data_IF_274464073556
#
_entry.id   IF_274464073556
#
_cell.length_a   1.000
_cell.length_b   1.000
_cell.length_c   1.000
_cell.angle_alpha   90.00
_cell.angle_beta   90.00
_cell.angle_gamma   90.00
#
_symmetry.space_group_name_H-M   'P 1'
#
loop_
_entity.id
_entity.type
_entity.pdbx_description
1 polymer ?
#
# COMPACT_ATOMS: atom_id res chain seq x y z
N UNK A 1 -18.73 -3.09 -24.81
CA UNK A 1 -18.84 -4.43 -23.78
C UNK A 1 -18.76 -4.27 -22.40
N UNK A 2 -20.03 -4.68 -21.87
CA UNK A 2 -19.87 -4.25 -20.14
C UNK A 2 -19.30 -5.66 -20.03
N UNK A 3 -18.01 -5.90 -19.29
CA UNK A 3 -17.37 -7.09 -19.37
C UNK A 3 -17.99 -7.18 -17.49
N UNK A 4 -18.46 -8.75 -17.44
CA UNK A 4 -18.83 -8.97 -16.03
C UNK A 4 -18.22 -8.39 -14.66
N UNK A 5 -18.90 -7.86 -14.02
CA UNK A 5 -18.28 -7.18 -12.92
C UNK A 5 -17.73 -8.01 -11.87
N UNK A 6 -17.22 -8.40 -12.50
CA UNK A 6 -15.89 -10.23 -11.55
C UNK A 6 -14.92 -9.28 -11.37
N UNK A 7 -14.63 -8.71 -9.82
CA UNK A 7 -13.58 -8.69 -9.53
C UNK A 7 -12.41 -9.25 -8.92
N UNK A 8 -12.86 -11.01 -8.75
CA UNK A 8 -11.81 -12.26 -8.00
C UNK A 8 -10.68 -11.43 -8.41
N UNK A 9 -9.93 -11.54 -9.68
CA UNK A 9 -8.70 -11.24 -9.84
C UNK A 9 -7.98 -10.44 -10.46
N UNK A 10 -8.93 -9.18 -9.91
CA UNK A 10 -8.21 -7.46 -9.44
C UNK A 10 -7.79 -7.73 -7.84
N UNK A 11 -7.90 -8.59 -7.45
CA UNK A 11 -7.55 -8.30 -5.69
C UNK A 11 -6.82 -9.14 -5.28
N UNK A 12 -5.62 -9.42 -4.39
CA UNK A 12 -4.99 -9.89 -4.05
C UNK A 12 -5.18 -11.25 -2.90
N UNK A 13 -6.07 -10.92 -2.14
CA UNK A 13 -6.93 -11.81 -1.16
C UNK A 13 -7.34 -12.67 -2.29
N UNK A 14 -7.80 -12.78 -3.71
CA UNK A 14 -8.79 -13.72 -4.34
C UNK A 14 -10.47 -13.39 -4.12
N UNK A 15 -10.74 -12.35 -3.55
CA UNK A 15 -12.05 -12.23 -2.92
C UNK A 15 -13.20 -12.38 -4.09
N UNK A 16 -14.17 -13.27 -3.82
CA UNK A 16 -15.23 -13.88 -4.75
C UNK A 16 -15.93 -12.04 -4.58
N UNK A 17 -15.99 -11.11 -5.68
CA UNK A 17 -16.37 -9.61 -5.21
C UNK A 17 -17.11 -9.38 -7.02
N UNK A 18 -18.25 -8.94 -7.17
CA UNK A 18 -19.20 -8.01 -8.05
C UNK A 18 -19.38 -6.73 -8.22
N UNK A 19 -18.91 -6.13 -8.95
CA UNK A 19 -19.52 -4.76 -9.22
C UNK A 19 -20.76 -4.66 -10.15
N UNK A 20 -21.49 -3.22 -10.33
CA UNK A 20 -22.35 -3.52 -10.73
C UNK A 20 -21.87 -3.32 -12.34
N UNK A 21 -20.69 -2.33 -12.36
CA UNK A 21 -20.18 -2.05 -13.23
C UNK A 21 -18.89 -2.21 -13.55
N UNK A 22 -17.73 -2.67 -14.32
CA UNK A 22 -16.31 -2.44 -14.41
C UNK A 22 -15.94 -2.14 -15.92
N UNK A 23 -15.13 -1.25 -15.27
CA UNK A 23 -14.59 -0.34 -16.53
C UNK A 23 -13.04 -0.44 -16.08
N UNK A 24 -12.26 -0.78 -17.34
CA UNK A 24 -10.78 -0.64 -17.46
C UNK A 24 -10.82 0.57 -18.77
N UNK A 25 -9.87 1.39 -17.88
CA UNK A 25 -9.16 2.62 -18.26
C UNK A 25 -7.84 2.67 -18.66
N UNK A 26 -7.48 2.59 -19.88
CA UNK A 26 -6.00 2.39 -20.57
C UNK A 26 -5.45 3.52 -21.04
N UNK A 27 -6.39 4.84 -20.82
CA UNK A 27 -5.91 6.34 -21.34
C UNK A 27 -6.98 7.09 -20.42
N UNK A 28 -6.29 8.75 -20.34
CA UNK A 28 -6.82 9.47 -19.46
C UNK A 28 -8.33 10.01 -20.06
N UNK A 29 -8.33 9.59 -21.72
CA UNK A 29 -9.42 10.04 -22.40
C UNK A 29 -11.05 8.82 -22.11
N UNK A 30 -10.03 7.64 -21.93
CA UNK A 30 -11.14 6.67 -21.60
C UNK A 30 -11.46 6.66 -20.09
N UNK A 31 -10.81 7.00 -19.44
CA UNK A 31 -11.08 7.81 -17.93
C UNK A 31 -12.16 8.74 -17.37
N UNK A 32 -11.67 9.93 -18.22
CA UNK A 32 -12.97 10.63 -18.54
C UNK A 32 -14.05 9.98 -19.01
N UNK A 33 -14.38 9.33 -20.49
CA UNK A 33 -15.65 9.05 -20.94
C UNK A 33 -16.13 8.62 -19.73
N UNK A 34 -15.72 7.50 -19.30
CA UNK A 34 -16.22 6.75 -17.96
C UNK A 34 -16.69 7.53 -17.11
N UNK A 35 -15.76 8.32 -16.75
CA UNK A 35 -16.43 9.08 -15.34
C UNK A 35 -17.74 9.86 -15.99
N UNK A 36 -17.87 10.43 -16.80
CA UNK A 36 -19.08 10.92 -17.77
C UNK A 36 -20.34 9.95 -17.39
N UNK A 37 -19.99 8.77 -18.00
CA UNK A 37 -21.00 7.51 -17.93
C UNK A 37 -21.27 7.54 -16.44
N UNK A 38 -20.51 7.34 -15.60
CA UNK A 38 -20.73 7.07 -13.99
C UNK A 38 -21.69 7.91 -13.33
N UNK A 39 -21.23 9.41 -13.73
CA UNK A 39 -22.23 10.30 -13.07
C UNK A 39 -23.30 9.90 -12.79
N UNK A 40 -24.44 9.33 -13.54
CA UNK A 40 -26.00 8.63 -13.28
C UNK A 40 -25.78 7.31 -12.92
N UNK A 41 -24.79 6.48 -12.61
CA UNK A 41 -25.14 4.85 -12.02
C UNK A 41 -24.27 4.83 -10.76
N UNK A 42 -24.38 5.90 -9.76
CA UNK A 42 -23.90 5.50 -8.51
C UNK A 42 -22.70 6.17 -8.04
N UNK A 43 -22.10 5.54 -7.22
CA UNK A 43 -20.71 5.71 -6.76
C UNK A 43 -19.30 5.67 -7.64
N UNK A 44 -18.41 5.46 -7.46
CA UNK A 44 -17.12 5.62 -8.81
C UNK A 44 -16.37 4.85 -7.48
N UNK A 45 -15.73 3.55 -7.83
CA UNK A 45 -14.34 3.04 -7.27
C UNK A 45 -13.17 3.06 -7.83
N UNK A 46 -12.70 3.36 -7.05
CA UNK A 46 -11.07 3.29 -8.08
C UNK A 46 -10.02 2.47 -7.88
N UNK A 47 -9.78 1.23 -9.05
CA UNK A 47 -8.88 -0.01 -8.16
C UNK A 47 -8.12 0.25 -9.63
N UNK A 48 -6.37 0.01 -8.44
CA UNK A 48 -5.51 -0.23 -9.10
C UNK A 48 -5.17 -1.27 -8.94
N UNK A 49 -3.72 -1.78 -8.75
CA UNK A 49 -3.17 -3.57 -8.56
C UNK A 49 -4.11 -4.49 -7.45
N UNK A 50 -5.26 -4.09 -6.73
CA UNK A 50 -5.76 -4.34 -5.68
C UNK A 50 -5.09 -4.92 -4.55
N UNK A 51 -3.67 -5.14 -3.89
CA UNK A 51 -2.79 -5.60 -3.10
C UNK A 51 -3.18 -4.97 -2.12
N UNK A 52 -3.81 -3.59 -1.76
CA UNK A 52 -4.40 -3.14 -0.71
C UNK A 52 -5.48 -2.97 0.18
N UNK A 53 -6.61 -4.02 -0.73
CA UNK A 53 -8.00 -3.55 -0.46
C UNK A 53 -8.88 -5.03 0.29
N UNK A 54 -9.70 -4.26 0.75
CA UNK A 54 -10.64 -5.28 1.31
C UNK A 54 -12.28 -5.57 0.27
N UNK A 55 -12.77 -6.25 -0.51
CA UNK A 55 -13.69 -5.88 -1.34
C UNK A 55 -14.90 -6.89 -1.24
N UNK A 56 -15.75 -6.13 -0.30
CA UNK A 56 -17.15 -6.86 0.11
C UNK A 56 -17.79 -7.10 -1.55
N UNK A 57 -18.87 -8.16 -1.03
CA UNK A 57 -19.49 -9.37 -2.20
C UNK A 57 -19.62 -8.69 -3.66
N UNK A 58 -20.42 -7.18 -2.98
CA UNK A 58 -21.04 -6.43 -4.07
C UNK A 58 -20.83 -5.09 -3.44
N UNK A 59 -20.15 -4.87 -4.83
CA UNK A 59 -19.32 -3.35 -5.03
C UNK A 59 -20.91 -2.43 -5.71
N UNK A 60 -21.50 -1.32 -5.38
CA UNK A 60 -22.54 -0.65 -5.99
C UNK A 60 -21.65 0.22 -6.97
N UNK A 61 -22.38 0.60 -8.05
CA UNK A 61 -21.90 1.65 -9.06
C UNK A 61 -21.26 0.86 -10.08
N UNK A 62 -19.89 2.03 -10.22
CA UNK A 62 -18.85 1.92 -10.97
C UNK A 62 -17.60 1.41 -11.02
N UNK A 63 -16.97 0.26 -10.83
CA UNK A 63 -15.38 -0.20 -10.21
C UNK A 63 -14.80 0.72 -11.53
N UNK A 64 -13.72 1.66 -11.80
CA UNK A 64 -12.48 1.72 -12.56
C UNK A 64 -11.43 1.38 -12.28
N UNK A 65 -10.62 0.13 -12.97
CA UNK A 65 -9.83 -0.51 -13.20
C UNK A 65 -8.77 0.24 -14.04
N UNK A 66 -7.53 1.38 -13.58
CA UNK A 66 -6.77 2.06 -13.67
C UNK A 66 -5.69 1.40 -14.55
N UNK A 67 -5.23 0.88 -15.44
CA UNK A 67 -4.98 0.21 -16.33
C UNK A 67 -3.84 1.55 -17.52
N UNK A 68 -3.61 3.05 -17.44
CA UNK A 68 -2.70 3.81 -17.75
C UNK A 68 -1.01 3.38 -17.54
N UNK A 69 -0.94 3.05 -18.78
CA UNK A 69 0.56 2.60 -19.22
C UNK A 69 1.60 3.45 -19.31
N UNK A 70 2.53 3.26 -19.35
CA UNK A 70 3.65 4.39 -20.13
C UNK A 70 4.45 4.39 -18.80
N UNK A 71 6.10 4.95 -19.57
CA UNK A 71 7.20 4.72 -18.77
C UNK A 71 7.94 6.26 -19.69
N UNK A 72 8.01 7.82 -19.24
CA UNK A 72 8.39 8.53 -20.11
C UNK A 72 9.53 9.20 -19.62
N UNK A 73 10.69 9.23 -20.16
CA UNK A 73 11.87 10.08 -19.75
C UNK A 73 11.58 11.41 -19.88
N UNK A 74 11.31 12.37 -18.56
CA UNK A 74 10.75 13.95 -18.99
C UNK A 74 12.37 14.94 -19.01
N UNK A 75 12.68 14.51 -18.77
CA UNK A 75 14.55 15.17 -18.26
C UNK A 75 15.44 14.32 -17.61
N UNK A 76 16.83 14.40 -18.31
CA UNK A 76 17.96 13.92 -17.91
C UNK A 76 19.19 15.13 -17.92
N UNK A 77 19.76 14.99 -16.44
CA UNK A 77 20.66 16.15 -16.79
C UNK A 77 22.17 15.16 -16.65
N UNK A 78 22.21 14.14 -16.81
CA UNK A 78 23.32 13.29 -16.45
C UNK A 78 23.40 12.49 -15.21
N UNK A 79 23.19 13.28 -13.80
CA UNK A 79 23.23 12.62 -12.45
C UNK A 79 21.63 12.28 -12.19
N UNK A 80 20.44 13.44 -12.63
CA UNK A 80 19.33 13.46 -11.87
C UNK A 80 18.31 13.20 -13.08
N UNK A 81 17.44 12.15 -13.42
CA UNK A 81 16.49 12.00 -14.35
C UNK A 81 15.07 12.25 -13.50
N UNK A 82 14.12 12.90 -14.66
CA UNK A 82 12.76 12.67 -14.16
C UNK A 82 12.07 11.42 -15.02
N UNK A 83 11.10 10.59 -14.21
CA UNK A 83 10.13 9.79 -15.30
C UNK A 83 9.21 9.91 -14.84
N UNK A 84 8.52 10.11 -15.71
CA UNK A 84 6.51 10.06 -16.17
C UNK A 84 5.93 8.59 -16.07
N UNK A 85 5.60 8.20 -15.13
CA UNK A 85 4.95 7.04 -14.80
C UNK A 85 3.04 6.44 -15.19
N UNK A 86 2.88 5.68 -16.05
CA UNK A 86 1.20 5.87 -16.21
C UNK A 86 1.20 4.90 -14.96
N UNK A 87 -0.09 5.28 -14.09
CA UNK A 87 -0.86 4.88 -12.65
C UNK A 87 -0.89 3.65 -12.40
N UNK A 88 -1.34 2.58 -13.91
CA UNK A 88 -1.59 1.32 -13.97
C UNK A 88 -0.12 0.82 -14.62
N UNK A 89 0.64 0.83 -14.46
CA UNK A 89 2.26 0.62 -14.42
C UNK A 89 2.41 -0.10 -13.08
N UNK A 90 3.21 -1.58 -13.13
CA UNK A 90 3.27 -2.50 -12.38
C UNK A 90 4.72 -1.79 -11.04
N UNK A 91 4.28 -1.67 -10.22
CA UNK A 91 5.27 -0.99 -9.26
C UNK A 91 6.24 -1.82 -8.84
N UNK A 92 6.65 -3.08 -9.11
CA UNK A 92 8.42 -3.87 -8.70
C UNK A 92 8.60 -3.43 -10.13
N UNK A 93 8.14 -3.76 -11.33
CA UNK A 93 8.39 -4.24 -13.09
C UNK A 93 9.03 -2.27 -12.64
N UNK A 94 8.33 -1.44 -11.90
CA UNK A 94 9.16 -0.17 -12.07
C UNK A 94 10.03 0.05 -11.88
N UNK A 95 10.40 -0.33 -10.74
CA UNK A 95 11.71 -0.54 -9.91
C UNK A 95 12.81 -0.79 -10.05
N UNK A 96 12.38 -2.22 -10.61
CA UNK A 96 13.54 -2.78 -11.63
C UNK A 96 13.69 -2.64 -13.25
N UNK A 97 13.02 -1.71 -13.40
CA UNK A 97 13.35 -0.65 -15.08
C UNK A 97 13.97 0.22 -14.45
N UNK A 98 14.19 1.03 -13.37
CA UNK A 98 14.88 2.07 -12.73
C UNK A 98 16.06 1.32 -12.65
N UNK A 99 16.24 0.22 -12.10
CA UNK A 99 17.66 0.04 -11.32
C UNK A 99 18.03 -0.33 -12.61
N UNK A 100 17.81 -1.33 -13.44
CA UNK A 100 18.49 -2.02 -14.52
C UNK A 100 19.06 -0.46 -15.29
N UNK A 101 18.93 0.33 -15.27
CA UNK A 101 18.96 1.95 -16.28
C UNK A 101 20.24 3.05 -15.15
N UNK A 102 20.19 2.12 -13.56
CA UNK A 102 20.96 3.28 -12.51
C UNK A 102 20.30 4.03 -12.60
N UNK A 103 18.72 4.31 -12.28
CA UNK A 103 18.13 5.47 -11.53
C UNK A 103 17.82 4.62 -10.28
N UNK A 104 18.82 5.32 -8.91
CA UNK A 104 18.54 4.94 -8.05
C UNK A 104 17.85 5.36 -6.64
N UNK A 105 17.43 4.88 -6.07
CA UNK A 105 16.33 5.48 -4.78
C UNK A 105 15.27 4.48 -4.52
N UNK A 106 14.76 3.40 -5.62
CA UNK A 106 13.60 2.72 -5.29
C UNK A 106 14.33 1.48 -5.09
N UNK A 107 15.03 0.68 -4.94
CA UNK A 107 15.71 -0.60 -4.29
C UNK A 107 14.96 -1.24 -3.26
N UNK A 108 14.96 -0.37 -2.01
CA UNK A 108 14.28 -0.33 -0.61
C UNK A 108 12.80 -0.43 -0.81
N UNK A 109 12.23 -0.36 -1.75
CA UNK A 109 10.35 -0.78 -1.77
C UNK A 109 10.46 -1.65 -3.39
N UNK A 110 11.46 -2.22 -3.42
CA UNK A 110 10.69 -3.47 -4.32
C UNK A 110 10.36 -4.69 -3.96
N UNK A 111 9.82 -5.54 -4.39
CA UNK A 111 8.42 -6.47 -3.99
C UNK A 111 7.73 -5.90 -3.42
N UNK A 112 7.16 -4.77 -3.13
CA UNK A 112 5.77 -3.67 -3.24
C UNK A 112 4.79 -4.22 -3.73
N UNK A 113 3.53 -4.99 -3.82
CA UNK A 113 2.76 -5.39 -4.66
C UNK A 113 2.37 -4.22 -5.29
N UNK A 114 0.89 -4.21 -6.35
CA UNK A 114 0.26 -2.92 -6.64
C UNK A 114 0.39 -1.99 -7.73
N UNK A 115 -0.22 -1.18 -7.77
CA UNK A 115 0.60 -0.55 -9.26
C UNK A 115 1.16 1.37 -8.34
N UNK A 116 1.75 1.73 -9.94
CA UNK A 116 2.55 3.10 -9.70
C UNK A 116 1.53 4.20 -9.37
N UNK A 117 0.31 4.19 -9.81
CA UNK A 117 -0.46 5.05 -8.90
C UNK A 117 -1.32 4.60 -7.54
N UNK A 118 -1.35 3.67 -7.52
CA UNK A 118 -1.55 3.53 -5.89
C UNK A 118 -0.57 3.59 -5.19
N UNK A 119 0.86 3.55 -5.19
CA UNK A 119 1.83 4.18 -4.33
C UNK A 119 1.61 5.41 -3.67
N UNK A 120 1.68 6.77 -4.49
CA UNK A 120 1.23 7.97 -3.56
C UNK A 120 0.20 7.80 -2.50
N UNK A 121 -0.97 6.87 -2.79
CA UNK A 121 -2.15 6.81 -2.08
C UNK A 121 -2.25 6.65 -0.30
N UNK A 122 -0.92 5.75 -0.04
CA UNK A 122 -0.46 5.62 1.40
C UNK A 122 0.89 5.93 1.43
N UNK A 123 1.76 6.52 0.91
CA UNK A 123 3.05 7.03 0.46
C UNK A 123 3.76 5.47 0.90
N UNK A 124 3.62 4.61 -0.22
CA UNK A 124 4.52 3.46 0.19
C UNK A 124 5.54 3.56 0.87
N UNK A 125 6.09 2.77 1.60
CA UNK A 125 7.26 2.63 2.29
C UNK A 125 7.93 1.43 3.16
N UNK A 126 8.63 1.07 2.99
CA UNK A 126 9.34 -0.60 3.31
C UNK A 126 11.11 0.08 3.65
N UNK A 127 12.17 -0.64 4.81
CA UNK A 127 13.12 -0.88 4.63
C UNK A 127 13.75 0.60 5.01
N UNK A 128 13.41 1.61 5.34
CA UNK A 128 13.76 2.56 5.88
C UNK A 128 13.44 4.19 4.65
N UNK A 129 12.79 3.50 3.47
CA UNK A 129 12.40 4.16 2.49
C UNK A 129 10.82 4.68 1.77
N UNK A 130 10.40 5.63 2.12
CA UNK A 130 9.18 6.32 1.08
C UNK A 130 8.89 6.35 -0.22
N UNK A 131 7.94 6.14 -0.60
CA UNK A 131 8.22 6.73 -2.10
C UNK A 131 7.93 8.60 -2.47
N UNK A 132 7.13 9.42 -1.13
CA UNK A 132 7.17 10.15 -1.38
C UNK A 132 8.73 10.89 -1.58
N UNK A 133 9.78 10.56 -0.96
CA UNK A 133 11.17 11.13 -1.25
C UNK A 133 11.79 10.81 -2.45
N UNK A 134 10.92 10.31 -3.32
CA UNK A 134 10.84 10.60 -4.81
C UNK A 134 10.36 11.00 -5.74
N UNK A 135 8.79 11.75 -5.16
CA UNK A 135 7.92 11.83 -5.76
C UNK A 135 8.20 13.39 -6.15
N UNK A 136 8.25 14.05 -7.74
CA UNK A 136 8.38 14.98 -8.27
C UNK A 136 7.26 15.85 -8.33
N UNK A 137 6.01 14.94 -8.78
CA UNK A 137 4.78 15.53 -8.45
C UNK A 137 3.66 14.02 -8.79
N UNK A 138 2.48 14.49 -8.93
CA UNK A 138 1.15 13.12 -8.73
C UNK A 138 0.65 14.28 -9.87
N UNK A 139 0.37 13.38 -11.09
CA UNK A 139 -1.01 14.14 -11.84
C UNK A 139 -2.73 13.39 -11.78
N UNK A 140 -2.99 13.70 -11.36
CA UNK A 140 -4.82 14.23 -11.38
C UNK A 140 -5.88 14.34 -12.08
N UNK A 141 -7.01 13.86 -11.88
CA UNK A 141 -8.20 13.94 -12.90
C UNK A 141 -9.23 13.96 -11.61
N UNK A 142 -9.52 15.76 -11.08
CA UNK A 142 -10.93 15.50 -10.60
C UNK A 142 -12.15 14.90 -11.18
N UNK A 143 -12.65 13.16 -10.32
CA UNK A 143 -13.83 12.57 -11.28
C UNK A 143 -15.03 13.52 -11.14
N UNK A 144 -15.40 14.69 -10.54
CA UNK A 144 -16.73 15.61 -10.39
C UNK A 144 -16.70 16.34 -11.46
N UNK A 145 -14.93 16.92 -11.45
CA UNK A 145 -15.81 17.69 -13.04
C UNK A 145 -14.96 17.61 -14.25
N UNK A 146 -14.18 16.09 -14.42
CA UNK A 146 -13.19 16.16 -15.24
C UNK A 146 -11.77 16.63 -15.23
N UNK A 147 -11.71 17.98 -14.61
CA UNK A 147 -10.14 18.39 -14.60
C UNK A 147 -8.78 18.01 -14.38
N UNK A 148 -8.19 18.15 -14.97
CA UNK A 148 -6.78 17.80 -14.90
C UNK A 148 -5.75 18.63 -13.88
N UNK A 149 -5.19 18.20 -12.65
CA UNK A 149 -4.10 18.72 -11.78
C UNK A 149 -2.50 17.91 -11.62
N UNK A 150 -1.89 18.63 -11.52
CA UNK A 150 -0.43 18.33 -10.99
C UNK A 150 -0.46 18.55 -9.49
N UNK A 151 0.01 17.65 -8.52
CA UNK A 151 0.04 18.25 -7.36
C UNK A 151 1.47 18.14 -7.39
N UNK A 152 2.15 18.59 -6.36
CA UNK A 152 3.36 18.58 -5.82
C UNK A 152 3.33 17.68 -4.50
N UNK A 153 4.84 17.25 -4.17
CA UNK A 153 4.73 16.61 -3.06
C UNK A 153 3.98 17.52 -1.64
N UNK A 154 4.33 18.74 -1.34
CA UNK A 154 3.13 19.63 0.00
C UNK A 154 1.81 19.62 -0.40
N UNK A 155 1.39 19.38 -1.93
CA UNK A 155 -0.32 19.52 -1.72
C UNK A 155 -0.37 18.39 -1.53
N UNK A 156 0.32 17.07 -2.03
CA UNK A 156 -0.49 15.54 -1.71
C UNK A 156 -0.23 15.02 0.02
N UNK A 157 0.42 16.51 0.59
CA UNK A 157 0.41 16.10 2.20
C UNK A 157 0.63 14.51 2.52
N UNK A 158 1.74 13.98 1.95
CA UNK A 158 2.56 12.60 2.83
C UNK A 158 2.49 12.48 3.86
N UNK A 159 2.55 11.47 4.74
CA UNK A 159 2.84 11.18 6.00
C UNK A 159 2.82 9.56 6.29
N UNK A 160 3.02 9.54 7.14
CA UNK A 160 3.32 7.46 7.40
C UNK A 160 1.91 6.93 6.85
N UNK A 161 2.15 5.63 6.29
CA UNK A 161 0.60 5.59 5.50
C UNK A 161 -0.28 6.00 5.26
N UNK A 162 0.13 7.49 4.83
CA UNK A 162 -1.26 8.73 4.28
C UNK A 162 -0.70 9.32 3.41
N UNK A 163 -2.05 10.29 2.91
CA UNK A 163 -1.75 11.15 1.93
C UNK A 163 -3.06 12.00 2.28
N UNK A 164 -3.18 13.51 1.37
CA UNK A 164 -4.41 14.08 0.65
C UNK A 164 -5.11 13.03 0.13
N UNK A 165 -5.19 11.70 -0.73
CA UNK A 165 -5.44 10.96 -1.11
C UNK A 165 -6.86 9.81 -0.49
N UNK A 166 -6.34 9.97 1.21
CA UNK A 166 -6.99 9.17 2.00
C UNK A 166 -8.21 9.96 2.65
N UNK A 167 -7.74 11.08 2.12
CA UNK A 167 -9.19 11.79 3.03
C UNK A 167 -9.84 13.14 2.27
N UNK A 168 -11.13 12.96 2.81
CA UNK A 168 -12.12 13.71 1.79
C UNK A 168 -11.96 14.93 1.01
N UNK A 169 -10.71 15.56 1.53
CA UNK A 169 -10.62 16.71 0.85
C UNK A 169 -9.72 16.04 -0.54
N UNK A 170 -9.21 15.08 -0.47
CA UNK A 170 -8.52 14.41 -1.62
C UNK A 170 -8.58 13.26 -2.32
N UNK A 171 -10.10 12.71 -2.03
CA UNK A 171 -10.99 11.72 -2.23
C UNK A 171 -11.40 11.55 -3.66
N UNK A 172 -11.77 12.97 -4.16
CA UNK A 172 -12.02 13.20 -5.52
C UNK A 172 -11.11 13.25 -6.77
N UNK A 173 -9.66 13.20 -6.28
CA UNK A 173 -8.28 12.91 -7.13
C UNK A 173 -8.37 11.27 -7.61
N UNK A 174 -8.23 11.00 -8.95
CA UNK A 174 -7.97 10.14 -9.58
C UNK A 174 -6.33 10.30 -9.99
N UNK A 175 -5.32 9.39 -9.77
CA UNK A 175 -3.90 9.77 -10.25
C UNK A 175 -3.85 8.63 -11.45
N UNK A 176 -3.57 9.44 -12.30
CA UNK A 176 -2.86 8.81 -13.71
C UNK A 176 -1.84 9.04 -14.37
N UNK A 177 -0.42 9.48 -13.69
CA UNK A 177 0.39 8.84 -13.45
C UNK A 177 1.12 9.63 -12.70
N UNK A 178 2.42 9.45 -12.27
CA UNK A 178 3.48 10.14 -11.24
C UNK A 178 4.79 10.44 -11.72
N UNK A 179 5.30 11.32 -11.99
CA UNK A 179 6.75 12.08 -11.69
C UNK A 179 7.73 11.67 -10.54
N UNK A 180 8.88 11.00 -11.39
CA UNK A 180 9.79 10.63 -9.87
C UNK A 180 10.73 11.21 -10.76
N UNK A 181 11.69 11.81 -9.24
CA UNK A 181 13.13 12.14 -9.40
C UNK A 181 14.10 11.32 -9.08
N UNK A 182 14.62 10.73 -10.10
CA UNK A 182 15.54 9.85 -9.32
C UNK A 182 16.89 9.95 -10.01
N UNK A 183 18.38 9.17 -8.72
CA UNK A 183 19.48 9.93 -8.72
C UNK A 183 20.34 9.00 -9.52
N UNK A 184 21.42 8.94 -10.64
CA UNK A 184 22.02 7.89 -10.76
C UNK A 184 23.46 7.67 -9.45
N UNK A 185 23.71 8.92 -8.80
CA UNK A 185 24.88 9.03 -7.68
C UNK A 185 24.07 9.17 -6.63
N UNK A 186 22.80 8.36 -6.27
CA UNK A 186 22.27 8.03 -4.60
C UNK A 186 22.78 7.51 -4.32
N UNK A 187 23.13 7.59 -2.62
CA UNK A 187 23.84 7.32 -1.77
C UNK A 187 23.11 5.78 -1.42
N UNK A 188 23.69 5.11 -1.20
CA UNK A 188 22.79 3.24 -0.87
C UNK A 188 21.90 3.24 -0.05
N UNK A 189 20.90 3.00 0.51
CA UNK A 189 20.02 3.55 1.56
C UNK A 189 20.18 1.99 2.27
N UNK A 190 20.97 1.47 3.08
CA UNK A 190 21.10 0.47 3.82
C UNK A 190 20.71 0.30 5.70
N UNK A 191 20.37 1.25 6.05
CA UNK A 191 20.09 1.48 7.75
C UNK A 191 19.58 0.87 7.81
N UNK A 192 18.70 0.03 7.62
CA UNK A 192 17.28 -0.58 8.36
C UNK A 192 17.86 -2.22 8.99
N UNK A 193 17.76 -2.01 10.17
CA UNK A 193 18.48 -3.56 10.96
C UNK A 193 17.93 -4.28 10.41
N UNK A 194 16.92 -4.61 9.81
CA UNK A 194 17.24 -6.00 9.56
C UNK A 194 17.92 -6.32 7.71
N UNK A 195 17.82 -5.13 7.28
CA UNK A 195 18.69 -5.13 5.63
C UNK A 195 20.32 -4.96 6.11
N UNK A 196 20.60 -4.19 7.23
CA UNK A 196 22.19 -4.03 8.00
C UNK A 196 22.47 -5.63 8.38
N UNK A 197 21.95 -6.65 8.75
CA UNK A 197 22.30 -7.80 9.52
C UNK A 197 22.24 -8.72 8.14
N UNK A 198 21.30 -8.39 6.67
CA UNK A 198 21.67 -9.17 5.73
C UNK A 198 23.01 -8.74 5.27
N UNK A 199 23.17 -7.37 5.03
CA UNK A 199 24.46 -6.70 4.29
C UNK A 199 25.99 -7.04 4.87
N UNK A 200 25.72 -7.36 6.10
CA UNK A 200 27.28 -7.11 7.17
C UNK A 200 28.45 -7.45 6.43
N UNK A 201 28.70 -8.95 5.77
CA UNK A 201 29.41 -9.49 5.23
C UNK A 201 29.57 -9.36 3.96
N UNK A 202 28.35 -8.42 2.87
CA UNK A 202 28.39 -8.12 1.72
C UNK A 202 29.12 -6.76 0.83
N UNK A 203 29.47 -6.29 0.03
CA UNK A 203 30.12 -4.76 -0.86
C UNK A 203 29.01 -4.04 -0.90
N UNK A 204 28.91 -3.12 0.02
CA UNK A 204 27.35 -2.25 -0.10
C UNK A 204 27.53 -1.70 -1.88
N UNK A 205 26.35 -2.00 -2.23
CA UNK A 205 25.69 -1.57 -3.67
C UNK A 205 24.61 -1.35 -3.75
N UNK A 206 23.86 -0.82 -4.77
CA UNK A 206 22.30 -0.80 -5.17
C UNK A 206 22.00 -2.63 -5.68
N UNK A 207 23.31 -2.69 -6.53
CA UNK A 207 22.38 -4.45 -6.63
C UNK A 207 22.18 -5.14 -5.18
N UNK A 208 23.37 -4.78 -4.40
CA UNK A 208 23.20 -6.18 -2.46
C UNK A 208 22.17 -5.47 -2.02
N UNK A 209 21.84 -3.86 -2.07
CA UNK A 209 20.45 -4.05 -1.47
C UNK A 209 19.09 -4.18 -1.96
N UNK A 210 19.12 -4.20 -3.28
CA UNK A 210 17.85 -4.76 -3.90
C UNK A 210 17.78 -6.37 -3.97
N UNK A 211 19.02 -6.82 -4.36
CA UNK A 211 18.78 -8.51 -3.52
C UNK A 211 17.98 -8.83 -2.08
N UNK A 212 19.03 -7.97 -1.22
CA UNK A 212 18.96 -7.96 0.00
C UNK A 212 17.73 -7.79 0.90
N UNK A 213 17.24 -6.93 0.27
CA UNK A 213 15.45 -6.41 0.16
C UNK A 213 14.15 -7.55 -0.65
N UNK A 214 14.75 -7.98 -1.67
CA UNK A 214 13.93 -9.01 -1.72
C UNK A 214 14.09 -10.23 -1.56
N UNK A 215 15.23 -10.80 -1.44
CA UNK A 215 15.15 -11.91 -0.60
C UNK A 215 14.68 -11.89 0.98
N UNK A 216 14.65 -10.78 1.69
CA UNK A 216 13.92 -10.95 3.12
C UNK A 216 12.27 -10.60 2.94
N UNK A 217 12.09 -9.60 1.60
CA UNK A 217 10.63 -10.02 1.49
C UNK A 217 9.90 -11.17 0.91
N UNK A 218 10.54 -12.39 0.19
CA UNK A 218 10.41 -13.48 -0.02
C UNK A 218 10.17 -14.36 1.01
N UNK A 219 11.15 -14.07 1.99
CA UNK A 219 11.32 -15.09 3.12
C UNK A 219 9.92 -14.82 4.14
N UNK A 220 9.35 -13.16 4.46
CA UNK A 220 8.51 -13.11 5.07
C UNK A 220 7.54 -12.47 4.98
N UNK A 221 7.23 -12.82 3.20
CA UNK A 221 6.11 -11.94 2.95
C UNK A 221 5.83 -13.44 1.89
N UNK A 222 4.09 -14.13 2.31
CA UNK A 222 4.11 -15.18 0.97
C UNK A 222 3.42 -14.31 -0.21
N UNK A 223 3.56 -14.89 -1.41
CA UNK A 223 3.85 -14.56 -2.13
C UNK A 223 1.91 -14.36 -2.79
N UNK A 224 1.23 -13.07 -2.97
CA UNK A 224 -0.14 -13.37 -3.12
C UNK A 224 -0.51 -13.91 -4.42
N UNK A 225 0.40 -14.38 -5.44
CA UNK A 225 -0.30 -15.37 -6.14
C UNK A 225 -0.70 -16.39 -5.86
N UNK A 226 0.03 -16.85 -5.05
CA UNK A 226 0.45 -18.57 -4.08
C UNK A 226 -0.18 -18.20 -3.27
N UNK A 227 -0.84 -17.61 -2.29
CA UNK A 227 -0.81 -17.70 -0.91
C UNK A 227 -1.89 -16.08 -0.77
N UNK A 228 -3.03 -16.24 -0.83
CA UNK A 228 -3.85 -14.56 -0.99
C UNK A 228 -3.63 -14.15 0.16
N UNK A 229 -2.87 -12.79 0.77
CA UNK A 229 -2.73 -11.61 1.09
C UNK A 229 -2.49 -10.39 0.73
N UNK A 230 -2.49 -9.64 1.79
CA UNK A 230 -2.28 -8.06 1.28
C UNK A 230 -1.36 -7.02 1.79
N UNK A 231 -0.06 -7.96 2.28
CA UNK A 231 0.80 -7.58 3.07
C UNK A 231 0.41 -7.47 4.62
N UNK A 232 0.92 -6.39 4.79
CA UNK A 232 0.49 -5.66 6.26
C UNK A 232 -0.90 -5.31 6.68
N UNK A 233 -1.79 -6.30 7.53
CA UNK A 233 -3.40 -6.03 7.39
C UNK A 233 -3.94 -5.08 8.46
N UNK A 234 -2.42 -4.63 9.57
CA UNK A 234 -2.69 -3.43 10.61
C UNK A 234 -1.66 -2.25 10.11
N UNK A 235 -1.65 -0.86 10.67
CA UNK A 235 -0.27 -0.08 10.63
C UNK A 235 -0.14 -0.42 11.84
N UNK A 236 1.57 -0.28 12.39
CA UNK A 236 2.56 0.49 13.01
C UNK A 236 1.28 1.28 13.87
N UNK A 237 0.56 1.48 15.11
CA UNK A 237 0.59 2.54 15.77
C UNK A 237 0.93 4.03 16.53
N UNK A 238 0.57 4.74 15.99
CA UNK A 238 1.46 6.39 16.45
C UNK A 238 0.65 6.52 17.92
N UNK A 239 1.89 6.76 18.69
CA UNK A 239 1.41 6.86 19.99
C UNK A 239 2.09 8.41 20.25
N UNK A 240 1.79 8.86 21.32
CA UNK A 240 2.83 10.20 21.95
C UNK A 240 4.26 10.04 22.31
N UNK A 241 5.05 10.15 22.34
CA UNK A 241 6.36 9.53 22.72
C UNK A 241 6.35 9.17 24.66
N UNK A 242 5.68 9.70 25.44
CA UNK A 242 5.60 9.50 26.85
C UNK A 242 4.57 8.21 26.70
N UNK A 243 3.22 8.11 25.99
CA UNK A 243 2.94 6.94 25.93
C UNK A 243 3.03 5.60 25.67
N UNK A 244 4.46 5.66 24.21
CA UNK A 244 4.90 4.75 23.94
C UNK A 244 5.82 4.42 24.93
N UNK A 245 6.94 5.17 25.18
CA UNK A 245 7.87 4.91 26.41
C UNK A 245 7.16 4.41 27.58
N UNK A 246 6.03 4.85 28.29
CA UNK A 246 5.25 4.21 30.03
C UNK A 246 4.88 2.47 29.18
N UNK A 247 3.89 2.59 28.07
CA UNK A 247 3.64 1.18 27.63
C UNK A 247 5.25 0.36 27.30
N UNK A 248 5.95 0.47 26.59
CA UNK A 248 7.61 -0.05 26.58
C UNK A 248 8.34 -0.31 28.29
N UNK A 249 7.97 0.48 28.91
CA UNK A 249 8.54 -0.08 30.14
C UNK A 249 7.78 -1.22 30.71
N UNK A 250 6.57 -1.24 30.94
CA UNK A 250 5.65 -2.44 31.31
C UNK A 250 5.84 -3.42 30.28
N UNK A 251 5.57 -2.94 29.11
CA UNK A 251 6.08 -4.42 28.18
C UNK A 251 7.32 -4.50 27.66
N UNK A 252 8.38 -5.46 28.06
CA UNK A 252 9.49 -5.59 28.14
C UNK A 252 10.38 -6.10 26.90
N UNK A 253 10.53 -5.24 26.20
CA UNK A 253 11.41 -6.11 24.78
C UNK A 253 9.80 -5.37 23.64
N UNK A 254 9.06 -4.22 23.90
CA UNK A 254 8.53 -4.03 22.88
C UNK A 254 9.32 -2.54 22.00
N UNK A 255 9.51 -2.94 20.57
CA UNK A 255 9.78 -2.01 19.76
C UNK A 255 9.41 -0.83 19.50
N UNK A 256 10.01 0.07 20.13
CA UNK A 256 9.56 1.85 19.57
C UNK A 256 10.42 2.40 18.84
N UNK A 257 9.53 3.55 17.98
CA UNK A 257 10.46 3.78 16.76
C UNK A 257 10.64 5.24 17.26
N UNK A 258 10.37 6.36 17.23
CA UNK A 258 10.69 7.38 17.62
C UNK A 258 10.25 8.32 15.96
N UNK A 259 9.42 9.18 16.00
CA UNK A 259 9.22 9.63 14.75
C UNK A 259 9.25 11.47 15.22
N UNK A 260 8.84 12.04 14.27
CA UNK A 260 8.51 13.51 14.44
C UNK A 260 7.82 13.97 15.26
N UNK A 261 7.86 15.26 15.98
CA UNK A 261 6.57 15.99 16.80
C UNK A 261 6.09 15.57 17.83
N UNK A 262 7.13 14.44 18.85
CA UNK A 262 6.89 14.73 19.93
C UNK A 262 5.97 12.76 19.83
N UNK A 263 6.01 12.19 19.16
CA UNK A 263 5.41 10.82 18.40
C UNK A 263 6.52 9.83 18.17
N UNK A 264 5.84 8.41 18.27
CA UNK A 264 6.96 7.37 18.74
C UNK A 264 5.96 6.19 17.77
N UNK A 265 6.63 5.84 16.59
CA UNK A 265 5.61 4.22 16.41
C UNK A 265 5.65 2.71 17.32
N UNK A 266 4.66 2.37 17.72
CA UNK A 266 5.00 0.89 18.17
C UNK A 266 4.93 -0.51 17.23
N UNK A 267 5.52 -1.48 17.61
CA UNK A 267 5.07 -2.45 16.96
C UNK A 267 4.11 -2.95 16.97
N UNK A 268 3.03 -3.39 16.29
CA UNK A 268 2.44 -3.90 15.96
C UNK A 268 1.97 -5.25 16.06
N UNK A 269 3.53 -5.44 15.37
CA UNK A 269 3.58 -7.12 14.80
C UNK A 269 4.05 -7.26 16.32
N UNK A 270 4.65 -6.57 16.87
CA UNK A 270 5.23 -7.62 18.61
C UNK A 270 3.79 -7.64 19.35
N UNK A 271 2.86 -6.39 19.24
CA UNK A 271 1.58 -6.32 20.24
C UNK A 271 0.95 -7.97 19.93
N UNK A 272 0.40 -8.01 18.45
CA UNK A 272 0.11 -8.95 17.68
C UNK A 272 0.51 -10.60 18.39
N UNK A 273 1.85 -10.47 18.31
CA UNK A 273 2.34 -12.07 18.69
C UNK A 273 2.87 -11.97 19.67
N UNK A 274 2.68 -10.89 21.04
CA UNK A 274 3.16 -11.52 22.51
C UNK A 274 1.57 -11.97 22.74
N UNK A 275 0.34 -11.56 22.17
CA UNK A 275 -0.99 -12.11 22.64
C UNK A 275 -1.36 -13.83 21.58
N UNK A 276 -0.31 -13.91 21.05
CA UNK A 276 -0.28 -15.53 20.71
C UNK A 276 -1.22 -15.74 19.47
N UNK A 277 -1.33 -14.47 18.58
CA UNK A 277 -2.46 -14.65 17.15
C UNK A 277 -1.05 -15.00 15.84
N UNK A 278 -0.08 -15.42 16.11
CA UNK A 278 1.08 -15.81 15.19
C UNK A 278 0.34 -17.28 14.63
N UNK A 279 0.18 -17.84 13.58
CA UNK A 279 -0.65 -19.28 13.44
C UNK A 279 -1.75 -19.55 13.53
N UNK A 280 -2.76 -18.72 14.36
CA UNK A 280 -4.21 -18.86 14.73
C UNK A 280 -5.03 -18.84 13.09
N UNK A 281 -5.86 -19.52 13.19
CA UNK A 281 -6.78 -20.08 11.94
C UNK A 281 -8.05 -19.62 12.53
N UNK A 282 -8.78 -19.24 11.39
CA UNK A 282 -10.03 -19.04 11.75
C UNK A 282 -11.01 -18.77 10.00
N UNK A 283 -11.97 -19.63 10.26
CA UNK A 283 -12.66 -19.31 8.99
C UNK A 283 -12.31 -19.31 7.50
N UNK A 284 -10.63 -20.06 7.64
CA UNK A 284 -10.18 -20.08 6.49
C UNK A 284 -9.09 -18.98 6.28
N UNK A 285 -9.21 -18.31 7.22
CA UNK A 285 -8.15 -17.04 7.17
C UNK A 285 -7.08 -17.59 8.47
N UNK A 286 -6.04 -17.22 8.38
CA UNK A 286 -4.82 -17.59 8.88
C UNK A 286 -3.86 -16.03 9.31
N UNK A 287 -3.14 -15.79 10.63
CA UNK A 287 -2.08 -15.01 10.74
C UNK A 287 -1.00 -15.87 10.75
N UNK A 288 -0.38 -15.28 9.57
CA UNK A 288 1.03 -15.75 9.36
C UNK A 288 2.49 -16.06 10.41
N UNK A 289 2.81 -17.31 10.03
CA UNK A 289 3.88 -17.81 11.18
C UNK A 289 4.51 -16.89 10.99
N UNK A 290 5.16 -16.41 9.94
CA UNK A 290 6.64 -15.82 9.54
C UNK A 290 6.56 -14.46 10.34
N UNK A 291 4.99 -13.29 9.90
CA UNK A 291 4.96 -12.52 10.34
C UNK A 291 3.40 -11.62 10.66
N UNK A 292 2.93 -11.72 11.80
CA UNK A 292 2.26 -11.47 12.82
C UNK A 292 1.51 -10.01 11.88
N UNK A 293 1.69 -9.51 10.97
CA UNK A 293 1.16 -8.76 10.49
C UNK A 293 0.05 -8.91 9.78
N UNK A 294 0.55 -10.00 9.18
CA UNK A 294 -0.25 -10.64 8.02
C UNK A 294 -1.35 -11.56 7.95
N UNK A 295 -2.04 -11.18 7.15
CA UNK A 295 -3.13 -12.15 7.11
C UNK A 295 -3.12 -13.01 5.88
N UNK A 296 -3.30 -14.62 5.66
CA UNK A 296 -3.47 -15.24 4.61
C UNK A 296 -4.66 -16.22 4.40
N UNK A 297 -4.90 -15.92 3.57
CA UNK A 297 -5.96 -17.15 2.94
C UNK A 297 -5.77 -18.22 2.83
N UNK A 298 -6.85 -18.60 3.92
CA UNK A 298 -6.68 -20.88 3.52
C UNK A 298 -8.10 -21.14 3.05
N UNK A 299 -8.29 -20.52 2.01
CA UNK A 299 -9.73 -21.01 1.43
C UNK A 299 -10.99 -20.07 1.57
N UNK A 300 -10.41 -18.70 2.77
CA UNK A 300 -11.81 -17.94 2.02
C UNK A 300 -11.55 -16.91 1.25
N UNK A 301 -13.05 -16.91 0.71
CA UNK A 301 -13.32 -16.61 -0.92
C UNK A 301 -14.01 -15.11 -0.87
N UNK A 302 -14.57 -15.06 0.77
CA UNK A 302 -15.58 -13.93 0.83
C UNK A 302 -14.45 -12.56 1.91
N UNK A 303 -15.06 -11.21 2.17
CA UNK A 303 -14.28 -10.55 2.90
C UNK A 303 -14.35 -10.78 4.69
N UNK A 304 -15.68 -11.74 4.89
CA UNK A 304 -16.67 -11.66 6.41
C UNK A 304 -15.11 -12.21 7.08
N UNK A 305 -14.50 -12.98 7.18
CA UNK A 305 -13.44 -14.00 7.48
C UNK A 305 -12.45 -12.94 8.22
N UNK A 306 -12.13 -12.63 6.77
CA UNK A 306 -10.80 -11.68 6.99
C UNK A 306 -11.13 -10.98 7.88
N UNK A 307 -12.15 -9.81 7.75
CA UNK A 307 -12.94 -8.76 8.83
C UNK A 307 -12.82 -9.02 9.80
N UNK A 308 -13.98 -10.02 10.13
CA UNK A 308 -14.28 -10.69 11.78
C UNK A 308 -12.52 -11.01 12.29
N UNK A 309 -11.59 -11.88 11.96
CA UNK A 309 -10.35 -12.20 12.71
C UNK A 309 -9.44 -10.84 12.42
N UNK A 310 -9.09 -10.08 12.03
CA UNK A 310 -8.80 -8.42 12.16
C UNK A 310 -9.65 -8.05 13.08
N UNK A 311 -11.10 -8.16 13.47
CA UNK A 311 -11.36 -7.36 14.40
C UNK A 311 -10.83 -8.01 15.82
N UNK A 312 -11.38 -9.59 15.63
CA UNK A 312 -10.84 -10.01 17.19
C UNK A 312 -9.72 -9.49 17.73
N UNK A 313 -8.54 -9.39 16.67
CA UNK A 313 -7.10 -9.12 16.99
C UNK A 313 -6.85 -7.71 17.35
N UNK A 314 -7.74 -6.67 16.88
CA UNK A 314 -7.70 -5.39 16.90
C UNK A 314 -8.32 -5.15 18.61
N UNK A 315 -9.64 -5.64 18.66
CA UNK A 315 -10.37 -6.07 20.06
C UNK A 315 -9.63 -6.58 21.08
N UNK A 316 -8.58 -7.58 21.28
CA UNK A 316 -7.39 -8.22 22.23
C UNK A 316 -6.06 -7.46 22.21
N UNK A 317 -5.85 -6.62 21.13
CA UNK A 317 -4.69 -5.72 21.85
C UNK A 317 -5.39 -4.40 22.43
N UNK A 318 -6.59 -3.79 21.64
CA UNK A 318 -7.26 -2.61 22.64
C UNK A 318 -6.98 -3.42 24.32
N UNK A 319 -7.60 -4.24 24.66
CA UNK A 319 -8.08 -4.84 25.91
C UNK A 319 -7.32 -4.78 26.63
N UNK A 320 -5.84 -5.36 25.85
CA UNK A 320 -4.68 -5.60 26.60
C UNK A 320 -3.70 -4.62 26.92
N UNK A 321 -3.90 -4.21 25.76
CA UNK A 321 -2.31 -2.95 26.16
C UNK A 321 -3.10 -1.47 26.27
N UNK A 322 -4.05 -0.80 25.54
CA UNK A 322 -5.13 0.17 25.29
C UNK A 322 -4.40 0.66 24.24
N UNK A 323 -4.30 -0.16 23.24
CA UNK A 323 -3.83 0.62 22.19
C UNK A 323 -4.51 0.17 20.84
N UNK A 324 -5.55 0.94 20.12
CA UNK A 324 -5.75 0.94 18.80
C UNK A 324 -4.88 0.45 17.97
N UNK A 325 -5.58 -0.56 17.19
CA UNK A 325 -4.97 -0.88 15.70
C UNK A 325 -5.84 -0.49 14.79
N UNK A 326 -4.88 0.26 13.81
CA UNK A 326 -6.04 0.14 12.34
C UNK A 326 -5.74 -0.47 11.04
N UNK A 327 -6.76 -0.78 10.66
CA UNK A 327 -6.35 -1.51 9.52
C UNK A 327 -5.67 -0.70 8.42
N UNK A 328 -4.76 -1.29 7.13
CA UNK A 328 -4.07 -0.77 6.42
C UNK A 328 -5.04 -0.91 5.24
N UNK A 329 -5.40 -1.88 4.76
CA UNK A 329 -6.23 -2.30 3.24
C UNK A 329 -7.43 -1.64 3.59
N UNK A 330 -7.51 -0.69 2.40
CA UNK A 330 -9.20 0.04 2.32
C UNK A 330 -10.31 -1.26 2.15
N UNK A 331 -11.51 -1.02 3.14
CA UNK A 331 -12.35 -1.86 2.62
C UNK A 331 -13.20 -1.08 1.99
N UNK A 332 -13.67 -1.91 0.50
CA UNK A 332 -14.72 -1.73 -0.58
C UNK A 332 -15.61 -2.08 -0.82
N UNK A 333 -17.20 -1.37 -0.77
CA UNK A 333 -18.49 -2.33 -1.05
C UNK A 333 -19.22 -1.41 -0.11
N UNK A 334 -20.45 -1.60 -0.17
CA UNK A 334 -21.89 -1.05 0.64
C UNK A 334 -21.70 -1.80 2.25
N UNK A 335 -20.65 -0.94 2.90
CA UNK A 335 -21.46 -1.08 4.33
C UNK A 335 -22.10 -0.32 4.29
N UNK A 336 -23.78 -1.20 4.47
CA UNK A 336 -24.28 -0.40 5.72
C UNK A 336 -23.36 -0.11 6.80
N UNK A 337 -23.31 1.24 7.43
CA UNK A 337 -22.47 1.51 8.19
C UNK A 337 -21.99 0.58 9.22
N UNK A 338 -20.77 0.59 8.94
CA UNK A 338 -19.35 0.00 10.48
C UNK A 338 -18.52 0.91 9.56
N UNK A 339 -18.53 2.16 10.29
CA UNK A 339 -17.06 2.98 10.68
C UNK A 339 -16.96 2.16 11.76
N UNK A 340 -15.97 1.51 11.12
CA UNK A 340 -14.62 0.76 12.41
C UNK A 340 -13.82 1.96 12.09
N UNK A 341 -14.00 3.22 13.16
CA UNK A 341 -13.17 4.11 14.04
C UNK A 341 -11.91 4.02 14.93
#
# INVERSE_FOLDING_TARGET
MDASGDLRHLNTLGLNATANRLVTVATVAELNQALIEARTRGPVHVLGGGSNVVLLPKIPGTVLYVAIKGRELRADDGRRVVVSVGAGESWHEFVLWCHHRGFHGLANLALIPGSVGAAPIQNIGAYGVEVAQWIRSVHVIDRRSGERAQLTPEACQFAYRDSLFKHSAGSHWIITAVDFVLDRGAQVQASYPSLQARLKDATLSHDAVLGAVMSIRRERLPDPLVTPNVGSFFKNPLLRQEDAEALAHTEVGLPVYPVADGYAKVSAAWLIDRLGWRGVERDGVKVSEDHALVLVGCGATSAAPWLALAGDIVDSVSDTFGVALELEPQVIGNSTETAVT
#
